data_IF_409588934413
#
_entry.id   IF_409588934413
#
_cell.length_a   1.000
_cell.length_b   1.000
_cell.length_c   1.000
_cell.angle_alpha   90.00
_cell.angle_beta   90.00
_cell.angle_gamma   90.00
#
_symmetry.space_group_name_H-M   'P 1'
#
loop_
_entity.id
_entity.type
_entity.pdbx_description
1 polymer ?
#
# COMPACT_ATOMS: atom_id res chain seq x y z
N UNK A 1 1.84 -29.73 -4.01
CA UNK A 1 2.56 -30.14 -3.10
C UNK A 1 4.08 -29.56 -2.93
N UNK A 2 4.47 -28.43 -2.01
CA UNK A 2 3.77 -28.36 -0.46
C UNK A 2 4.12 -26.83 -0.30
N UNK A 3 2.76 -26.30 0.28
CA UNK A 3 2.29 -25.17 0.83
C UNK A 3 2.98 -25.43 2.47
N UNK A 4 4.33 -24.96 2.65
CA UNK A 4 4.61 -25.05 3.82
C UNK A 4 5.37 -23.62 4.37
N UNK A 5 6.47 -23.37 3.64
CA UNK A 5 7.77 -22.73 3.99
C UNK A 5 7.52 -21.52 4.07
N UNK A 6 6.57 -20.51 2.60
CA UNK A 6 6.09 -18.97 2.82
C UNK A 6 5.91 -18.22 3.93
N UNK A 7 5.51 -18.56 5.29
CA UNK A 7 5.28 -18.19 6.55
C UNK A 7 6.41 -17.73 7.01
N UNK A 8 7.06 -18.68 7.14
CA UNK A 8 8.81 -18.86 8.07
C UNK A 8 9.48 -17.50 7.51
N UNK A 9 9.51 -17.02 6.40
CA UNK A 9 10.93 -16.06 5.63
C UNK A 9 10.20 -14.90 5.48
N UNK A 10 8.82 -14.68 5.72
CA UNK A 10 8.48 -12.94 5.64
C UNK A 10 8.70 -12.52 7.21
N UNK A 11 8.10 -13.20 7.72
CA UNK A 11 8.95 -13.57 9.30
C UNK A 11 10.38 -12.88 9.85
N UNK A 12 10.75 -13.75 9.05
CA UNK A 12 12.62 -13.75 9.82
C UNK A 12 13.34 -12.88 8.59
N UNK A 13 12.73 -12.21 7.91
CA UNK A 13 13.38 -11.07 7.13
C UNK A 13 12.51 -9.47 8.10
N UNK A 14 11.59 -9.90 8.64
CA UNK A 14 10.53 -8.78 9.40
C UNK A 14 11.71 -8.70 11.03
N UNK A 15 11.80 -9.76 11.07
CA UNK A 15 12.91 -9.51 12.40
C UNK A 15 14.03 -9.54 12.68
N UNK A 16 14.45 -9.87 11.07
CA UNK A 16 16.13 -9.40 11.20
C UNK A 16 16.04 -7.96 10.91
N UNK A 17 15.04 -7.17 10.16
CA UNK A 17 15.46 -5.23 10.38
C UNK A 17 14.83 -5.21 11.83
N UNK A 18 14.14 -5.71 12.85
CA UNK A 18 14.27 -5.27 14.20
C UNK A 18 15.18 -5.57 15.03
N UNK A 19 16.20 -6.47 14.25
CA UNK A 19 17.43 -6.79 14.98
C UNK A 19 18.62 -5.55 14.90
N UNK A 20 18.32 -4.86 13.84
CA UNK A 20 19.60 -3.72 13.06
C UNK A 20 19.34 -2.97 14.08
N UNK A 21 20.64 -2.06 14.77
CA UNK A 21 20.27 -1.29 15.53
C UNK A 21 19.95 0.50 14.84
N UNK A 22 19.18 1.30 15.14
CA UNK A 22 18.35 1.99 14.44
C UNK A 22 19.52 2.92 13.56
N UNK A 23 20.66 3.27 14.23
CA UNK A 23 21.78 3.77 13.34
C UNK A 23 22.08 3.39 11.89
N UNK A 24 22.06 1.99 11.90
CA UNK A 24 22.31 1.17 11.09
C UNK A 24 21.14 1.21 9.53
N UNK A 25 20.05 1.42 10.19
CA UNK A 25 18.89 1.28 9.41
C UNK A 25 18.43 3.04 8.67
N UNK A 26 19.47 4.01 9.18
CA UNK A 26 19.49 5.25 8.94
C UNK A 26 20.32 5.92 8.55
N UNK A 27 21.59 4.89 7.98
CA UNK A 27 22.89 5.20 7.56
C UNK A 27 22.76 4.95 6.11
N UNK A 28 23.51 6.20 5.29
CA UNK A 28 23.72 6.25 4.23
C UNK A 28 24.39 5.01 3.64
N UNK A 29 23.89 4.14 2.17
CA UNK A 29 24.36 3.01 1.69
C UNK A 29 25.78 2.98 1.53
N UNK A 30 26.10 4.00 1.37
CA UNK A 30 27.94 3.93 1.13
C UNK A 30 28.82 4.46 2.45
N UNK A 31 27.88 4.33 3.65
CA UNK A 31 28.84 4.88 4.78
C UNK A 31 28.99 3.46 5.96
N UNK A 32 30.26 3.49 6.45
CA UNK A 32 30.67 2.12 7.36
C UNK A 32 29.66 1.05 7.79
N UNK A 33 28.27 2.35 8.51
CA UNK A 33 27.58 1.40 9.30
C UNK A 33 26.57 1.14 8.01
N UNK A 34 26.12 1.20 7.08
CA UNK A 34 25.06 0.74 6.04
C UNK A 34 25.95 -0.54 5.29
N UNK A 35 27.25 -0.12 4.90
CA UNK A 35 27.89 -1.69 4.55
C UNK A 35 28.12 -2.54 6.14
N UNK A 36 28.13 -2.36 7.13
CA UNK A 36 27.75 -3.53 8.02
C UNK A 36 26.43 -3.90 8.02
N UNK A 37 25.63 -3.35 7.85
CA UNK A 37 24.33 -3.92 7.52
C UNK A 37 24.16 -4.35 6.29
N UNK A 38 24.47 -4.39 5.37
CA UNK A 38 24.61 -4.72 4.36
C UNK A 38 25.07 -6.25 4.03
N UNK A 39 26.51 -6.17 5.25
CA UNK A 39 27.10 -7.72 4.73
C UNK A 39 26.85 -8.58 6.01
N UNK A 40 26.08 -8.25 7.06
CA UNK A 40 24.85 -8.65 8.11
C UNK A 40 23.98 -9.61 7.06
N UNK A 41 23.36 -8.85 6.19
CA UNK A 41 21.94 -9.11 5.71
C UNK A 41 22.14 -10.23 4.73
N UNK A 42 23.17 -10.09 4.23
CA UNK A 42 24.27 -11.10 2.71
C UNK A 42 24.76 -12.13 3.71
N UNK A 43 25.09 -12.32 5.05
CA UNK A 43 25.77 -13.44 5.53
C UNK A 43 24.18 -14.69 6.11
N UNK A 44 23.36 -13.79 6.04
CA UNK A 44 21.94 -14.73 6.81
C UNK A 44 21.06 -15.14 5.76
N UNK A 45 21.38 -15.09 4.47
CA UNK A 45 20.65 -15.69 3.03
C UNK A 45 21.01 -16.85 2.69
N UNK A 46 20.13 -17.85 2.55
CA UNK A 46 20.91 -19.12 2.21
C UNK A 46 20.93 -19.20 0.72
N UNK A 47 22.13 -19.67 0.18
CA UNK A 47 22.02 -20.46 -1.52
C UNK A 47 21.75 -21.08 -1.56
N UNK A 48 20.52 -20.61 -2.98
CA UNK A 48 20.58 -21.02 -4.30
C UNK A 48 18.65 -20.96 -4.89
N UNK A 49 18.96 -20.24 -6.19
CA UNK A 49 18.23 -20.68 -7.25
C UNK A 49 16.86 -20.39 -7.48
N UNK A 50 15.76 -20.04 -7.05
CA UNK A 50 14.92 -19.46 -7.83
C UNK A 50 13.95 -18.46 -6.50
N UNK A 51 13.92 -18.41 -5.51
CA UNK A 51 14.13 -17.31 -4.44
C UNK A 51 14.59 -16.27 -4.65
N UNK A 52 16.58 -15.99 -5.62
CA UNK A 52 16.86 -14.87 -5.50
C UNK A 52 16.09 -13.97 -6.51
N UNK A 53 15.66 -14.23 -7.53
CA UNK A 53 14.64 -13.10 -8.40
C UNK A 53 13.87 -12.87 -7.89
N UNK A 54 12.66 -13.60 -7.26
CA UNK A 54 11.53 -12.77 -6.67
C UNK A 54 11.78 -11.60 -5.37
N UNK A 55 13.26 -11.74 -4.73
CA UNK A 55 13.68 -11.55 -3.50
C UNK A 55 14.61 -10.58 -4.23
N UNK A 56 15.42 -10.34 -5.69
CA UNK A 56 16.06 -9.31 -5.94
C UNK A 56 15.11 -8.34 -6.86
N UNK A 57 13.94 -8.90 -6.84
CA UNK A 57 12.53 -7.58 -7.79
C UNK A 57 11.66 -7.36 -6.55
N UNK A 58 11.96 -7.84 -5.75
CA UNK A 58 11.37 -6.84 -4.02
C UNK A 58 12.47 -6.06 -3.33
N UNK A 59 13.58 -6.43 -3.77
CA UNK A 59 14.63 -5.36 -2.96
C UNK A 59 14.78 -4.51 -3.47
N UNK A 60 14.60 -4.65 -4.67
CA UNK A 60 15.33 -3.48 -5.99
C UNK A 60 13.76 -2.66 -5.76
N UNK A 61 12.64 -3.14 -5.39
CA UNK A 61 11.23 -2.09 -4.85
C UNK A 61 11.65 -1.77 -3.57
N UNK A 62 12.46 -2.23 -2.70
CA UNK A 62 12.65 -1.55 -1.32
C UNK A 62 13.96 -0.28 -1.35
N UNK A 63 14.67 -0.57 -2.38
CA UNK A 63 15.96 0.31 -2.25
C UNK A 63 15.61 1.81 -3.37
N UNK A 64 14.66 1.58 -4.04
CA UNK A 64 13.85 2.46 -4.81
C UNK A 64 13.49 2.79 -4.14
N UNK A 65 12.43 2.63 -3.17
CA UNK A 65 11.94 3.55 -2.19
C UNK A 65 12.14 4.18 -0.71
N UNK A 66 13.49 3.27 -0.74
CA UNK A 66 14.33 3.77 0.88
C UNK A 66 15.35 4.89 0.01
N UNK A 67 15.31 4.79 -0.83
CA UNK A 67 16.84 5.72 -2.10
C UNK A 67 16.08 7.00 -1.83
N UNK A 68 14.47 7.17 -2.00
CA UNK A 68 13.85 8.18 -2.43
C UNK A 68 13.90 9.62 -1.27
N UNK A 69 13.83 11.12 -1.54
CA UNK A 69 13.67 11.90 -0.61
C UNK A 69 12.25 12.03 0.24
N UNK A 70 12.68 12.11 1.70
CA UNK A 70 11.68 12.59 2.43
C UNK A 70 10.55 13.47 1.64
N UNK A 71 9.32 12.96 1.48
CA UNK A 71 8.04 13.17 0.83
C UNK A 71 7.35 14.34 1.84
N UNK A 72 6.79 15.23 1.79
CA UNK A 72 6.35 16.35 1.92
C UNK A 72 4.69 16.17 2.58
N UNK A 73 4.22 15.21 1.35
CA UNK A 73 2.82 14.50 1.43
C UNK A 73 2.70 13.20 1.09
N UNK A 74 2.25 12.13 1.63
CA UNK A 74 1.75 11.30 1.23
C UNK A 74 0.34 11.19 1.31
N UNK A 75 -0.63 10.63 0.20
CA UNK A 75 -2.14 10.71 -0.01
C UNK A 75 -2.30 9.02 -0.15
N UNK A 76 -3.01 8.29 0.45
CA UNK A 76 -3.45 7.14 1.04
C UNK A 76 -5.10 6.94 0.54
N UNK A 77 -5.20 6.79 -0.97
CA UNK A 77 -6.23 6.20 -0.99
C UNK A 77 -6.55 5.17 -1.21
N UNK A 78 -7.76 5.06 -0.46
CA UNK A 78 -8.32 3.72 -0.15
C UNK A 78 -9.72 3.19 -1.14
N UNK A 79 -10.10 2.90 -2.47
CA UNK A 79 -11.31 2.75 -3.42
C UNK A 79 -11.44 1.48 -3.71
N UNK A 80 -12.55 1.42 -2.27
CA UNK A 80 -13.61 0.32 -2.76
C UNK A 80 -14.64 0.71 -3.57
N UNK A 81 -14.48 -0.17 -4.73
CA UNK A 81 -15.46 0.16 -6.23
C UNK A 81 -16.96 0.05 -6.05
N UNK A 82 -17.45 -1.01 -5.57
CA UNK A 82 -18.87 -1.22 -5.12
C UNK A 82 -19.67 -1.12 -6.27
N UNK A 83 -20.99 -1.09 -6.39
CA UNK A 83 -21.98 -0.70 -7.91
C UNK A 83 -21.68 0.51 -8.16
N UNK A 84 -20.77 1.51 -8.14
CA UNK A 84 -20.73 2.63 -8.45
C UNK A 84 -19.59 2.45 -9.58
N UNK A 85 -18.40 1.62 -9.02
CA UNK A 85 -17.49 1.17 -10.40
C UNK A 85 -18.37 0.41 -11.14
N UNK A 86 -19.09 -0.86 -10.53
CA UNK A 86 -19.75 -1.79 -11.65
C UNK A 86 -20.46 -0.96 -13.00
N UNK A 87 -21.44 -0.60 -12.10
CA UNK A 87 -22.59 0.23 -13.18
C UNK A 87 -21.69 1.53 -13.92
N UNK A 88 -20.91 2.44 -13.86
CA UNK A 88 -20.33 3.14 -14.33
C UNK A 88 -19.34 3.39 -14.29
N UNK A 89 -18.25 3.19 -14.14
CA UNK A 89 -16.69 2.67 -13.79
C UNK A 89 -16.10 4.61 -13.17
N UNK A 90 -17.25 4.60 -12.54
CA UNK A 90 -16.63 5.97 -11.53
C UNK A 90 -15.44 5.93 -10.63
N UNK A 91 -15.19 5.29 -10.24
CA UNK A 91 -13.56 5.05 -9.65
C UNK A 91 -12.66 5.34 -11.38
N UNK A 92 -13.31 4.40 -11.90
CA UNK A 92 -11.65 4.68 -13.22
C UNK A 92 -11.54 5.53 -13.60
N UNK A 93 -12.78 6.75 -13.79
CA UNK A 93 -12.85 8.06 -14.13
C UNK A 93 -12.41 8.81 -13.25
N UNK A 94 -12.44 9.07 -11.94
CA UNK A 94 -11.45 9.43 -11.06
C UNK A 94 -9.93 9.22 -10.95
N UNK A 95 -9.29 7.62 -11.53
CA UNK A 95 -8.15 7.53 -11.79
C UNK A 95 -7.82 7.78 -12.92
N UNK A 96 -7.95 8.24 -13.86
CA UNK A 96 -7.54 8.68 -15.04
C UNK A 96 -7.60 10.10 -14.63
N UNK A 97 -8.53 11.07 -13.94
CA UNK A 97 -8.11 12.18 -13.59
C UNK A 97 -7.36 12.39 -12.97
N UNK A 98 -6.83 11.32 -11.94
CA UNK A 98 -5.28 10.66 -11.29
C UNK A 98 -4.33 11.34 -12.13
N UNK A 99 -4.25 10.34 -13.12
CA UNK A 99 -3.55 10.64 -13.98
C UNK A 99 -3.01 11.46 -14.84
N UNK A 100 -4.04 12.07 -15.25
CA UNK A 100 -4.12 13.59 -15.66
C UNK A 100 -3.61 14.91 -14.82
N UNK A 101 -3.48 14.49 -13.83
CA UNK A 101 -3.24 15.20 -12.70
C UNK A 101 -1.36 16.21 -12.83
N UNK A 102 -1.52 17.15 -12.47
CA UNK A 102 -0.10 17.62 -12.75
C UNK A 102 0.21 17.43 -11.10
N UNK A 103 0.75 16.46 -10.27
CA UNK A 103 1.10 15.73 -9.12
C UNK A 103 2.97 16.63 -8.69
N UNK A 104 2.78 17.45 -7.86
CA UNK A 104 4.23 17.72 -7.01
C UNK A 104 5.01 16.43 -7.10
N UNK A 105 6.14 16.29 -7.43
CA UNK A 105 7.35 15.52 -7.27
C UNK A 105 7.68 14.94 -5.75
N UNK A 106 7.34 16.19 -4.73
CA UNK A 106 7.50 16.00 -3.35
C UNK A 106 5.99 15.50 -2.54
N UNK A 107 5.17 14.80 -3.49
CA UNK A 107 3.90 14.22 -2.99
C UNK A 107 4.00 12.94 -3.53
N UNK A 108 3.80 11.87 -2.92
CA UNK A 108 3.32 10.34 -3.37
C UNK A 108 1.61 9.89 -2.96
N UNK A 109 1.01 9.42 -4.11
CA UNK A 109 -0.41 8.62 -3.93
C UNK A 109 -0.64 7.48 -4.23
N UNK A 110 -1.34 7.08 -3.59
CA UNK A 110 -0.68 5.55 -3.02
C UNK A 110 -2.36 4.85 -2.84
N UNK A 111 -2.63 4.43 -4.28
CA UNK A 111 -4.15 3.81 -4.33
C UNK A 111 -4.54 2.32 -4.11
N UNK A 112 -5.22 2.01 -3.58
CA UNK A 112 -5.94 0.67 -2.91
C UNK A 112 -6.86 0.54 -3.78
N UNK A 113 -7.02 -0.40 -4.24
CA UNK A 113 -8.04 -0.85 -5.32
C UNK A 113 -8.50 -2.51 -4.74
N UNK A 114 -9.84 -2.06 -4.75
CA UNK A 114 -10.98 -3.88 -4.58
C UNK A 114 -12.30 -3.32 -4.92
N UNK A 115 -12.98 -4.18 -3.63
CA UNK A 115 -13.98 -4.06 -3.44
C UNK A 115 -15.68 -3.98 -4.41
N UNK A 116 -15.15 -4.34 -5.41
CA UNK A 116 -16.01 -4.38 -6.52
C UNK A 116 -15.84 -5.48 -7.49
N UNK A 117 -16.56 -6.26 -8.17
CA UNK A 117 -17.15 -7.50 -8.62
C UNK A 117 -16.48 -7.02 -10.05
N UNK A 118 -16.50 -5.73 -11.01
CA UNK A 118 -15.44 -5.16 -12.08
C UNK A 118 -15.26 -3.88 -12.00
N UNK A 119 -13.91 -4.31 -12.61
CA UNK A 119 -13.11 -2.61 -12.61
C UNK A 119 -13.37 -2.34 -14.29
N UNK A 120 -13.85 -1.31 -14.62
CA UNK A 120 -13.87 -0.52 -15.85
C UNK A 120 -14.73 -1.16 -16.96
N UNK A 121 -15.77 -1.56 -16.73
CA UNK A 121 -17.10 -2.26 -17.36
C UNK A 121 -16.86 -0.93 -18.45
N UNK A 122 -17.24 0.36 -18.62
CA UNK A 122 -17.29 1.36 -19.25
C UNK A 122 -15.99 1.13 -20.50
N UNK A 123 -14.73 0.48 -20.45
CA UNK A 123 -13.47 0.71 -20.93
C UNK A 123 -13.21 1.92 -21.20
N UNK A 124 -13.30 2.89 -20.20
CA UNK A 124 -12.57 4.00 -20.32
C UNK A 124 -11.12 4.51 -19.95
N UNK A 125 -10.77 3.34 -19.73
CA UNK A 125 -9.33 2.87 -19.83
C UNK A 125 -9.05 2.94 -21.05
N UNK A 126 -9.40 2.74 -22.31
CA UNK A 126 -9.02 2.05 -23.61
C UNK A 126 -8.28 3.14 -24.33
N UNK A 127 -6.97 3.20 -24.48
CA UNK A 127 -6.51 4.20 -25.17
C UNK A 127 -5.48 4.77 -24.25
N UNK A 128 -5.41 4.60 -23.39
CA UNK A 128 -4.74 5.18 -22.17
C UNK A 128 -3.93 4.44 -21.63
N UNK A 129 -2.09 4.43 -21.97
CA UNK A 129 -1.05 3.42 -21.86
C UNK A 129 -0.86 3.42 -20.29
N UNK A 130 -0.79 4.40 -19.96
CA UNK A 130 -0.77 4.90 -18.21
C UNK A 130 -1.73 4.53 -17.77
N UNK A 131 -2.86 4.09 -17.96
CA UNK A 131 -3.76 3.44 -16.60
C UNK A 131 -3.48 1.98 -16.86
N UNK A 132 -3.53 1.41 -15.69
CA UNK A 132 -3.70 -0.33 -15.46
C UNK A 132 -4.95 -0.31 -14.95
N UNK A 133 -5.37 -1.38 -15.85
CA UNK A 133 -6.88 -1.55 -15.32
C UNK A 133 -6.67 -2.36 -14.18
N UNK A 134 -7.62 -1.96 -12.84
CA UNK A 134 -7.29 -3.37 -12.12
C UNK A 134 -7.72 -4.39 -11.40
N UNK A 135 -7.94 -5.34 -11.05
CA UNK A 135 -7.95 -7.09 -10.74
C UNK A 135 -9.18 -7.21 -10.39
N UNK A 136 -9.95 -7.67 -11.36
CA UNK A 136 -11.42 -8.11 -10.83
C UNK A 136 -11.36 -9.21 -9.62
N UNK A 137 -10.36 -9.63 -9.18
CA UNK A 137 -10.30 -11.21 -8.31
C UNK A 137 -9.23 -11.10 -7.41
N UNK A 138 -8.59 -9.66 -7.32
CA UNK A 138 -7.64 -9.83 -6.14
C UNK A 138 -7.74 -8.21 -5.95
N UNK A 139 -7.51 -7.64 -4.78
CA UNK A 139 -7.05 -6.67 -3.98
C UNK A 139 -5.65 -6.01 -4.25
N UNK A 140 -5.02 -4.66 -5.03
CA UNK A 140 -3.84 -4.39 -5.66
C UNK A 140 -3.79 -3.14 -5.05
N UNK A 141 -2.32 -2.65 -5.08
CA UNK A 141 -1.89 -1.55 -4.44
C UNK A 141 -1.08 -1.03 -6.04
N UNK A 142 -1.45 0.49 -6.16
CA UNK A 142 -0.54 1.26 -7.14
C UNK A 142 -0.46 2.60 -7.00
N UNK A 143 0.68 3.19 -7.36
CA UNK A 143 1.65 4.31 -7.00
C UNK A 143 0.87 5.35 -8.70
N UNK A 144 0.16 6.31 -8.43
CA UNK A 144 0.02 7.33 -9.06
C UNK A 144 1.22 8.28 -9.31
N UNK A 145 1.80 8.72 -10.51
CA UNK A 145 3.07 9.67 -10.23
C UNK A 145 2.21 10.13 -11.49
N UNK A 146 3.14 11.44 -11.92
CA UNK A 146 2.92 12.06 -12.92
C UNK A 146 2.93 11.40 -14.46
N UNK A 147 1.58 10.73 -14.82
CA UNK A 147 1.28 10.34 -15.83
C UNK A 147 1.15 8.81 -16.32
N UNK A 148 1.48 8.08 -15.14
CA UNK A 148 1.50 7.11 -14.62
C UNK A 148 0.51 6.60 -13.69
N UNK A 149 0.19 5.02 -13.63
CA UNK A 149 -0.53 4.57 -12.92
C UNK A 149 0.46 2.86 -12.49
N UNK A 150 1.34 2.82 -12.07
CA UNK A 150 2.54 1.46 -11.75
C UNK A 150 1.40 0.79 -10.38
N UNK A 151 1.72 -0.64 -10.89
CA UNK A 151 1.38 -1.40 -9.74
C UNK A 151 2.27 -1.52 -9.02
N UNK A 152 2.20 -1.25 -7.61
CA UNK A 152 3.02 -1.33 -6.29
C UNK A 152 3.18 -3.00 -5.51
N UNK A 153 1.88 -3.52 -5.89
CA UNK A 153 1.66 -4.98 -5.05
C UNK A 153 0.48 -5.41 -5.38
N UNK A 154 0.43 -6.73 -5.80
CA UNK A 154 -1.28 -7.63 -5.86
C UNK A 154 -1.10 -8.46 -4.53
N UNK A 155 -1.92 -8.60 -3.88
CA UNK A 155 -2.69 -9.25 -2.62
C UNK A 155 -2.32 -11.05 -2.68
N UNK A 156 -2.67 -11.38 -3.76
CA UNK A 156 -2.82 -12.53 -4.78
C UNK A 156 -4.11 -13.10 -4.44
N UNK A 157 -5.13 -11.88 -3.28
CA UNK A 157 -6.61 -12.41 -3.40
C UNK A 157 -7.48 -11.31 -3.01
N UNK A 158 -9.18 -11.65 -3.22
CA UNK A 158 -9.44 -10.57 -2.60
C UNK A 158 -9.65 -10.22 -1.76
N UNK A 159 -9.56 -9.46 -1.03
CA UNK A 159 -9.63 -8.75 0.11
C UNK A 159 -11.09 -8.15 0.47
N UNK A 160 -11.22 -8.48 1.94
CA UNK A 160 -12.60 -7.85 1.86
C UNK A 160 -12.70 -6.05 2.45
N UNK A 161 -12.67 -5.13 1.73
CA UNK A 161 -12.40 -3.89 1.97
C UNK A 161 -13.31 -3.02 3.39
N UNK A 162 -14.42 -4.31 3.87
CA UNK A 162 -14.71 -3.31 5.09
C UNK A 162 -14.09 -4.04 5.97
N UNK A 163 -13.14 -5.02 5.96
CA UNK A 163 -12.69 -5.57 7.11
C UNK A 163 -11.37 -4.34 7.65
N UNK A 164 -11.39 -4.24 8.82
CA UNK A 164 -10.28 -3.24 9.83
C UNK A 164 -8.69 -4.04 8.99
N UNK A 165 -8.48 -5.27 9.78
CA UNK A 165 -7.13 -5.98 8.93
C UNK A 165 -7.03 -5.23 7.34
N UNK A 166 -7.56 -5.51 6.68
CA UNK A 166 -7.38 -4.77 5.03
C UNK A 166 -6.57 -3.35 4.92
N UNK A 167 -7.79 -2.57 6.05
CA UNK A 167 -7.27 -1.36 6.06
C UNK A 167 -5.85 -1.13 6.51
N UNK A 168 -5.69 -1.93 7.80
CA UNK A 168 -4.62 -1.81 8.91
C UNK A 168 -3.38 -2.54 7.68
N UNK A 169 -3.67 -3.52 7.10
CA UNK A 169 -2.74 -3.66 5.69
C UNK A 169 -2.38 -2.63 5.04
N UNK A 170 -2.93 -2.15 4.06
CA UNK A 170 -3.05 -0.71 3.58
C UNK A 170 -2.19 0.12 4.03
N UNK A 171 -2.73 0.85 5.81
CA UNK A 171 -1.73 1.72 6.23
C UNK A 171 -0.17 1.54 6.57
N UNK A 172 -0.11 -0.19 6.56
CA UNK A 172 1.10 -0.45 7.03
C UNK A 172 1.88 0.18 5.65
N UNK A 173 1.53 -0.66 4.39
CA UNK A 173 2.09 -0.32 3.45
C UNK A 173 2.44 0.97 2.55
N UNK A 174 1.31 1.79 3.03
CA UNK A 174 1.81 3.43 3.18
C UNK A 174 2.98 3.86 3.90
N UNK A 175 2.83 3.58 5.17
CA UNK A 175 3.79 3.97 6.14
C UNK A 175 4.89 3.17 5.20
N UNK A 176 5.21 2.35 4.94
CA UNK A 176 6.82 1.62 4.68
C UNK A 176 6.95 2.16 3.25
N UNK A 177 6.23 2.29 2.34
CA UNK A 177 6.49 2.66 1.02
C UNK A 177 6.65 4.27 0.54
N UNK A 178 6.00 5.13 1.55
CA UNK A 178 6.17 6.47 1.18
C UNK A 178 5.80 7.10 2.51
N UNK A 179 6.89 6.86 3.46
CA UNK A 179 7.19 7.54 4.65
C UNK A 179 7.15 9.72 4.52
N UNK A 180 6.43 9.84 4.82
CA UNK A 180 6.04 11.36 4.96
C UNK A 180 6.10 12.33 6.03
N UNK A 181 6.10 13.95 5.97
CA UNK A 181 6.00 14.80 7.36
C UNK A 181 4.55 14.57 7.58
N UNK A 182 3.70 14.72 6.50
CA UNK A 182 1.89 14.42 6.41
C UNK A 182 1.97 13.43 5.46
N UNK A 183 0.14 13.01 6.18
CA UNK A 183 -0.29 11.83 5.66
C UNK A 183 -1.82 12.43 5.53
N UNK A 184 -2.38 11.92 4.53
CA UNK A 184 -4.33 11.80 4.34
C UNK A 184 -4.07 10.89 4.05
N UNK A 185 -5.14 10.52 4.73
CA UNK A 185 -6.35 8.75 4.60
C UNK A 185 -7.46 9.32 3.73
N UNK A 186 -7.81 8.96 2.38
CA UNK A 186 -8.90 9.02 1.81
C UNK A 186 -9.82 7.99 1.70
N UNK A 187 -11.07 7.82 1.82
CA UNK A 187 -12.08 6.83 1.48
C UNK A 187 -12.85 6.82 0.02
N UNK A 188 -12.75 6.21 -1.22
CA UNK A 188 -14.02 6.16 -2.05
C UNK A 188 -14.41 5.20 -2.02
N UNK A 189 -15.89 5.75 -1.53
CA UNK A 189 -17.02 4.54 -1.97
C UNK A 189 -18.02 5.51 -1.55
N UNK A 190 -19.46 4.72 -1.68
CA UNK A 190 -20.41 5.10 -0.75
C UNK A 190 -20.10 5.52 0.80
N UNK A 191 -20.27 6.12 1.67
CA UNK A 191 -20.76 6.08 3.05
C UNK A 191 -22.06 6.19 3.68
N UNK A 192 -22.47 5.80 4.69
CA UNK A 192 -23.53 5.40 5.35
C UNK A 192 -23.31 6.52 7.14
N UNK A 193 -22.27 7.61 6.96
CA UNK A 193 -21.74 8.60 7.38
C UNK A 193 -21.76 7.73 8.94
N UNK A 194 -21.57 8.61 10.30
CA UNK A 194 -20.94 8.34 11.63
C UNK A 194 -21.79 6.83 11.88
N UNK A 195 -22.92 6.40 11.50
CA UNK A 195 -24.04 5.65 12.09
C UNK A 195 -23.36 3.94 11.24
N UNK A 196 -23.26 4.04 10.35
CA UNK A 196 -22.92 2.87 9.14
C UNK A 196 -21.66 2.67 8.77
N UNK A 197 -21.31 3.74 8.91
CA UNK A 197 -19.72 3.32 8.33
C UNK A 197 -18.94 4.14 6.64
N UNK A 198 -17.65 3.94 6.54
CA UNK A 198 -17.12 4.25 5.07
C UNK A 198 -16.86 2.62 4.69
N UNK A 199 -16.58 2.96 2.93
CA UNK A 199 -16.26 1.69 2.33
C UNK A 199 -16.94 0.11 2.31
N UNK A 200 -18.21 -0.02 2.16
CA UNK A 200 -19.23 -0.82 1.92
C UNK A 200 -18.65 -1.61 0.71
N UNK A 201 -18.06 -2.81 1.61
CA UNK A 201 -17.62 -3.81 -0.06
C UNK A 201 -18.75 -4.49 -0.88
N UNK A 202 -18.58 -4.15 -1.93
CA UNK A 202 -19.48 -5.17 -3.10
C UNK A 202 -19.53 -6.80 -3.20
N UNK A 203 -18.45 -7.06 -2.58
CA UNK A 203 -18.88 -8.94 -2.27
C UNK A 203 -19.12 -8.96 -0.50
N UNK A 204 -18.27 -8.74 0.16
CA UNK A 204 -18.86 -9.23 1.37
C UNK A 204 -20.25 -8.65 2.17
N UNK A 205 -20.62 -7.02 1.41
CA UNK A 205 -21.40 -6.45 2.08
C UNK A 205 -21.53 -5.70 3.80
N UNK A 206 -19.13 -5.97 3.79
CA UNK A 206 -19.12 -5.65 5.44
C UNK A 206 -18.87 -4.03 4.95
N UNK A 207 -18.87 -2.63 6.16
CA UNK A 207 -18.56 -1.49 5.74
C UNK A 207 -17.29 -1.50 7.38
N UNK A 208 -16.64 -0.72 6.63
CA UNK A 208 -15.53 -0.09 7.89
C UNK A 208 -16.24 0.81 8.47
N UNK A 209 -16.53 0.55 10.43
CA UNK A 209 -17.15 1.19 11.24
C UNK A 209 -16.26 2.54 11.42
N UNK A 210 -17.21 3.44 12.19
CA UNK A 210 -15.65 4.68 12.61
C UNK A 210 -15.02 4.10 14.03
N UNK A 211 -15.61 2.90 14.80
CA UNK A 211 -14.90 2.12 16.17
C UNK A 211 -13.72 1.80 15.31
N UNK A 212 -14.04 1.00 14.07
CA UNK A 212 -12.70 0.16 13.63
C UNK A 212 -11.67 1.00 13.14
N UNK A 213 -12.76 2.12 12.08
CA UNK A 213 -10.90 3.03 11.69
C UNK A 213 -10.46 3.49 12.94
N UNK A 214 -11.19 4.44 13.84
CA UNK A 214 -10.55 5.07 15.42
C UNK A 214 -9.58 3.84 15.88
N UNK A 215 -9.72 2.56 16.29
CA UNK A 215 -8.74 1.19 16.08
C UNK A 215 -7.43 1.31 15.20
N UNK A 216 -7.88 1.74 14.06
CA UNK A 216 -7.02 0.86 12.98
C UNK A 216 -5.62 2.31 13.00
N UNK A 217 -6.37 3.52 13.04
CA UNK A 217 -5.45 4.87 13.55
C UNK A 217 -4.36 5.13 14.33
N UNK A 218 -5.52 4.49 15.61
CA UNK A 218 -4.57 4.49 17.10
C UNK A 218 -3.96 3.11 17.28
N UNK A 219 -3.94 2.19 16.17
CA UNK A 219 -3.01 1.03 16.43
C UNK A 219 -1.59 1.56 15.79
N UNK A 220 -1.69 2.30 14.43
CA UNK A 220 -0.95 2.95 13.90
C UNK A 220 -0.03 4.01 14.45
N UNK A 221 -0.75 4.75 15.36
CA UNK A 221 0.01 5.71 15.85
C UNK A 221 1.05 5.38 17.17
N UNK A 222 0.82 4.40 17.84
CA UNK A 222 1.38 3.70 18.60
C UNK A 222 2.59 2.78 18.25
N UNK A 223 1.97 2.55 16.97
CA UNK A 223 3.59 1.50 16.23
C UNK A 223 4.46 2.71 16.08
N UNK A 224 4.14 3.93 15.20
CA UNK A 224 4.91 5.20 15.17
C UNK A 224 5.60 5.61 16.34
N UNK A 225 5.39 5.06 17.45
CA UNK A 225 6.29 5.70 18.60
C UNK A 225 5.49 6.67 19.08
N UNK A 226 4.06 7.15 19.35
CA UNK A 226 3.21 7.69 19.92
C UNK A 226 3.87 8.94 20.16
N UNK A 227 3.55 10.35 18.87
CA UNK A 227 3.12 11.72 19.15
C UNK A 227 1.77 12.30 19.51
N UNK A 228 2.12 12.84 20.39
CA UNK A 228 0.55 13.93 20.79
C UNK A 228 -0.67 13.40 20.05
N UNK A 229 -1.29 13.06 20.95
CA UNK A 229 -3.28 12.91 20.43
C UNK A 229 -3.08 14.44 19.16
N UNK A 230 -4.34 13.97 18.81
CA UNK A 230 -4.82 15.10 17.79
C UNK A 230 -5.95 15.27 18.68
N UNK A 231 -6.25 16.48 18.82
CA UNK A 231 -7.08 17.19 19.50
C UNK A 231 -8.40 17.33 18.29
N UNK A 232 -9.40 16.98 17.86
CA UNK A 232 -10.54 16.91 17.21
C UNK A 232 -10.93 18.76 17.02
#
# INVERSE_FOLDING_TARGET
MTRKHFIPILLAVLMLLTALPPAALAAEPGSSEGQAGLALLQSLLPEEGLEEIEITSQMEAIEKYAAQPACDWTICLYVCGTDLEERGSFATQNILQMIEADIPENVKLLVMTGGTRQWDPEDLGAGTPAYKKPSNVSTQLYEITDKEMVLVKDYQRNMNMGDPKTLGAFLEDCLSLAPAERMMLSFWNHGGGPLMGVALDGYTGDILSLAELDAALRGLQTARGGVKSWSC
#
